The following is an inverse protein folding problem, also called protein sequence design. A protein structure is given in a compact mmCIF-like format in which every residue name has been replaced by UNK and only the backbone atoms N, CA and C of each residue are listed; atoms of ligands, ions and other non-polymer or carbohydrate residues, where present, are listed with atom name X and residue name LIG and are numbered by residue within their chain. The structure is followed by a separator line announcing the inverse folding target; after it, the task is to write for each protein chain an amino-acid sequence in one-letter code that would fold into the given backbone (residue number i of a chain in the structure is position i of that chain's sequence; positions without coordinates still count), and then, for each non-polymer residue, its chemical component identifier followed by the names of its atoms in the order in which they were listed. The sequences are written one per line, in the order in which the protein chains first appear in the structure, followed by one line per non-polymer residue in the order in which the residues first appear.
data_IF_964213439019
#
_entry.id   IF_964213439019
#
_cell.length_a   1.000
_cell.length_b   1.000
_cell.length_c   1.000
_cell.angle_alpha   90.00
_cell.angle_beta   90.00
_cell.angle_gamma   90.00
#
_symmetry.space_group_name_H-M   'P 1'
#
loop_
_entity.id
_entity.type
_entity.pdbx_description
1 polymer ?
#
# COMPACT_ATOMS: atom_id res chain seq x y z
N UNK A 1 -26.44 33.90 23.05
CA UNK A 1 -26.30 33.37 21.53
C UNK A 1 -24.94 33.54 20.78
N UNK A 2 -23.97 34.38 21.18
CA UNK A 2 -22.35 33.56 20.30
C UNK A 2 -21.79 32.76 20.89
N UNK A 3 -22.31 32.13 22.29
CA UNK A 3 -21.37 30.84 22.53
C UNK A 3 -21.68 29.53 21.75
N UNK A 4 -23.19 29.56 21.54
CA UNK A 4 -24.21 28.38 21.21
C UNK A 4 -23.56 28.63 19.75
N UNK A 5 -23.85 29.52 19.33
CA UNK A 5 -22.72 29.66 17.26
C UNK A 5 -21.79 29.65 17.36
N UNK A 6 -20.47 29.20 18.32
CA UNK A 6 -18.90 29.33 17.88
C UNK A 6 -19.09 27.67 18.36
N UNK A 7 -19.73 27.42 19.52
CA UNK A 7 -19.81 25.74 19.87
C UNK A 7 -20.45 24.71 18.83
N UNK A 8 -21.11 25.39 18.05
CA UNK A 8 -21.91 24.47 16.74
C UNK A 8 -20.77 24.69 15.48
N UNK A 9 -20.62 26.02 15.49
CA UNK A 9 -19.14 25.65 14.05
C UNK A 9 -17.94 25.08 14.34
N UNK A 10 -17.95 24.69 15.68
CA UNK A 10 -16.39 24.07 16.25
C UNK A 10 -16.65 22.35 16.58
N UNK A 11 -17.76 22.53 16.43
CA UNK A 11 -18.28 20.49 16.56
C UNK A 11 -18.34 20.63 14.75
N UNK A 12 -19.15 21.40 14.25
CA UNK A 12 -19.16 21.65 12.42
C UNK A 12 -17.47 21.17 11.86
N UNK A 13 -16.69 22.02 12.65
CA UNK A 13 -15.31 21.96 11.83
C UNK A 13 -14.66 20.46 12.35
N UNK A 14 -15.34 20.32 13.93
CA UNK A 14 -14.48 18.90 13.87
C UNK A 14 -14.98 17.68 13.28
N UNK A 15 -16.16 17.42 12.89
CA UNK A 15 -16.45 16.78 12.11
C UNK A 15 -16.32 16.76 10.74
N UNK A 16 -16.23 18.06 9.94
CA UNK A 16 -15.65 18.03 8.69
C UNK A 16 -14.11 17.10 8.84
N UNK A 17 -13.72 17.84 9.77
CA UNK A 17 -11.59 17.03 9.89
C UNK A 17 -11.77 15.86 9.99
N UNK A 18 -12.90 15.06 10.81
CA UNK A 18 -13.11 13.56 11.27
C UNK A 18 -13.07 12.90 9.36
N UNK A 19 -14.11 13.54 8.73
CA UNK A 19 -14.99 13.17 7.97
C UNK A 19 -13.87 12.89 6.55
N UNK A 20 -13.03 14.32 6.42
CA UNK A 20 -11.70 14.47 5.54
C UNK A 20 -10.57 13.30 6.15
N UNK A 21 -10.36 13.31 7.15
CA UNK A 21 -9.33 12.04 7.78
C UNK A 21 -9.95 10.82 7.65
N UNK A 22 -10.95 10.52 7.54
CA UNK A 22 -11.56 9.45 7.41
C UNK A 22 -11.43 8.66 5.34
N UNK A 23 -11.93 10.11 4.82
CA UNK A 23 -11.94 9.70 3.43
C UNK A 23 -10.54 9.85 3.11
N UNK A 24 -9.28 10.55 3.54
CA UNK A 24 -8.25 10.19 3.45
C UNK A 24 -7.76 8.69 3.51
N UNK A 25 -7.75 8.12 4.92
CA UNK A 25 -7.86 7.05 5.16
C UNK A 25 -8.13 5.81 4.18
N UNK A 26 -9.44 6.05 4.09
CA UNK A 26 -9.83 5.02 2.71
C UNK A 26 -9.17 5.43 1.27
N UNK A 27 -8.99 6.23 0.74
CA UNK A 27 -7.88 6.76 -0.10
C UNK A 27 -6.13 6.04 -0.49
N UNK A 28 -5.52 5.89 0.97
CA UNK A 28 -4.46 5.68 0.89
C UNK A 28 -4.45 4.08 0.79
N UNK A 29 -5.25 3.31 1.46
CA UNK A 29 -5.65 1.88 1.07
C UNK A 29 -6.68 1.74 -0.10
N UNK A 30 -6.21 0.98 -1.36
CA UNK A 30 -7.01 0.79 -2.06
C UNK A 30 -8.38 -0.59 -1.82
N UNK A 31 -9.33 0.40 -1.56
CA UNK A 31 -10.69 -1.16 -1.16
C UNK A 31 -10.67 -2.33 -1.71
N UNK A 32 -10.72 -2.04 -3.48
CA UNK A 32 -9.86 -3.47 -4.00
C UNK A 32 -8.90 -4.51 -3.26
N UNK A 33 -7.58 -3.57 -2.74
CA UNK A 33 -6.90 -4.44 -2.58
C UNK A 33 -7.06 -5.55 -1.18
N UNK A 34 -7.90 -4.39 0.11
CA UNK A 34 -8.38 -4.95 0.56
C UNK A 34 -9.24 -6.00 0.60
N UNK A 35 -10.48 -6.01 -0.29
CA UNK A 35 -11.19 -7.01 -0.15
C UNK A 35 -10.69 -8.39 -1.13
N UNK A 36 -9.75 -8.48 -2.04
CA UNK A 36 -9.38 -9.06 -3.14
C UNK A 36 -8.16 -9.83 -1.33
N UNK A 37 -7.25 -9.16 -1.18
CA UNK A 37 -6.79 -9.85 0.54
C UNK A 37 -7.71 -10.35 0.74
N UNK A 38 -8.59 -9.99 1.53
CA UNK A 38 -9.19 -10.89 2.28
C UNK A 38 -9.94 -12.44 1.73
N UNK A 39 -10.54 -11.99 0.12
CA UNK A 39 -11.61 -13.18 -0.48
C UNK A 39 -9.90 -14.34 -1.05
N UNK A 40 -8.53 -13.91 -0.82
CA UNK A 40 -7.38 -14.62 -0.89
C UNK A 40 -7.17 -15.40 0.40
N UNK A 41 -7.27 -14.87 1.51
CA UNK A 41 -6.74 -15.14 2.79
C UNK A 41 -8.37 -16.30 2.95
N UNK A 42 -9.39 -16.12 2.70
CA UNK A 42 -10.11 -17.03 2.92
C UNK A 42 -10.62 -18.23 1.80
N UNK A 43 -9.67 -18.25 0.82
CA UNK A 43 -9.14 -19.28 -0.10
C UNK A 43 -8.44 -20.26 0.56
N UNK A 44 -7.46 -19.50 1.17
CA UNK A 44 -6.49 -20.44 1.89
C UNK A 44 -6.58 -21.25 2.88
N UNK A 45 -7.37 -20.72 3.62
CA UNK A 45 -8.13 -21.24 4.80
C UNK A 45 -8.39 -22.63 4.40
N UNK A 46 -8.74 -22.96 3.44
CA UNK A 46 -9.25 -24.20 2.85
C UNK A 46 -7.93 -25.27 2.76
N UNK A 47 -6.45 -24.62 1.54
CA UNK A 47 -5.95 -25.34 1.22
C UNK A 47 -4.62 -25.14 2.22
N UNK A 48 -4.13 -24.60 2.75
CA UNK A 48 -2.99 -23.69 4.13
C UNK A 48 -3.72 -22.82 4.91
N UNK A 49 -4.32 -23.77 5.84
CA UNK A 49 -4.51 -22.80 7.11
C UNK A 49 -3.31 -21.40 8.06
N UNK A 50 -2.02 -22.61 7.92
CA UNK A 50 -1.08 -21.93 8.21
C UNK A 50 -0.11 -20.38 7.72
N UNK A 51 -0.43 -20.63 6.39
CA UNK A 51 -0.12 -19.38 5.48
C UNK A 51 -1.36 -18.26 5.57
N UNK A 52 -2.63 -18.90 5.71
CA UNK A 52 -3.62 -17.93 5.85
C UNK A 52 -3.58 -17.10 6.98
N UNK A 53 -3.02 -17.63 8.41
CA UNK A 53 -3.12 -16.86 9.56
C UNK A 53 -1.73 -16.24 9.25
N UNK A 54 -0.75 -16.65 8.73
CA UNK A 54 0.54 -15.68 8.35
C UNK A 54 -0.15 -14.33 7.45
N UNK A 55 -1.02 -14.66 6.72
CA UNK A 55 -1.66 -13.52 6.12
C UNK A 55 -2.41 -12.41 6.72
N UNK A 56 -3.36 -13.32 7.65
CA UNK A 56 -4.11 -12.01 8.35
C UNK A 56 -2.87 -11.45 9.12
N UNK A 57 -2.20 -11.89 9.52
CA UNK A 57 -1.10 -11.22 10.58
C UNK A 57 -0.27 -10.28 9.84
N UNK A 58 0.22 -10.41 8.91
CA UNK A 58 0.31 -9.33 7.77
C UNK A 58 -0.63 -8.27 7.21
N UNK A 59 -1.87 -8.25 7.60
CA UNK A 59 -2.56 -7.76 6.73
C UNK A 59 -2.94 -6.68 8.03
N UNK A 60 -2.78 -7.45 9.07
CA UNK A 60 -3.29 -6.62 10.76
C UNK A 60 -2.04 -5.59 10.98
N UNK A 61 -0.83 -5.92 10.39
CA UNK A 61 0.25 -5.01 10.86
C UNK A 61 0.04 -3.80 10.34
N UNK A 62 -0.21 -4.15 8.77
CA UNK A 62 -0.45 -3.41 7.41
C UNK A 62 -1.89 -1.99 7.81
N UNK A 63 -3.06 -2.79 8.50
CA UNK A 63 -3.87 -1.55 8.50
C UNK A 63 -3.29 -1.11 10.33
N UNK A 64 -2.53 -1.46 11.35
CA UNK A 64 -1.83 -0.60 12.33
C UNK A 64 -1.54 0.31 11.75
N UNK A 65 -0.39 0.14 11.28
CA UNK A 65 0.61 1.31 10.18
C UNK A 65 -0.49 2.19 9.96
N UNK A 66 -1.19 2.07 8.89
CA UNK A 66 -2.39 3.34 7.94
C UNK A 66 -3.23 3.86 8.94
N UNK A 67 -3.82 2.96 10.24
CA UNK A 67 -4.80 3.78 11.22
C UNK A 67 -3.92 4.49 11.85
N UNK A 68 -2.94 4.00 12.46
CA UNK A 68 -2.31 4.81 13.87
C UNK A 68 -1.19 5.06 13.64
N UNK A 69 0.03 4.75 13.21
CA UNK A 69 1.29 4.90 13.23
C UNK A 69 1.42 5.81 12.16
N UNK A 70 1.33 6.14 11.01
CA UNK A 70 1.33 7.38 10.03
C UNK A 70 0.78 8.58 10.10
N UNK A 71 -0.22 8.91 11.51
CA UNK A 71 -0.36 10.01 11.61
C UNK A 71 0.38 11.02 12.11
N UNK A 72 1.83 11.15 11.99
CA UNK A 72 2.19 12.37 12.01
C UNK A 72 3.08 12.62 10.45
N UNK A 73 2.90 14.11 10.51
CA UNK A 73 3.59 14.80 9.39
C UNK A 73 4.73 14.11 8.37
N UNK A 74 5.53 13.28 9.14
CA UNK A 74 6.50 12.58 8.95
C UNK A 74 6.92 11.31 9.62
N UNK A 75 7.56 10.25 8.82
CA UNK A 75 8.09 9.33 10.07
C UNK A 75 9.19 8.31 9.18
N UNK A 76 9.76 7.52 10.32
CA UNK A 76 10.93 7.35 10.06
C UNK A 76 11.44 6.26 8.73
N UNK A 77 12.12 6.27 7.53
CA UNK A 77 12.28 5.77 6.70
C UNK A 77 11.67 4.30 6.81
N UNK A 78 12.24 3.63 7.73
CA UNK A 78 12.69 2.49 8.04
C UNK A 78 11.43 2.25 8.87
N UNK A 79 10.31 2.55 9.05
CA UNK A 79 8.88 2.04 9.56
C UNK A 79 8.52 2.07 8.06
N UNK A 80 8.66 2.84 7.36
CA UNK A 80 7.86 2.45 5.80
C UNK A 80 8.58 1.46 4.87
N UNK A 81 9.71 1.23 5.09
CA UNK A 81 10.35 -0.02 4.40
C UNK A 81 9.70 -1.07 5.11
N UNK A 82 9.44 -1.15 6.25
CA UNK A 82 8.99 -2.48 7.36
C UNK A 82 7.21 -2.61 6.25
N UNK A 83 6.67 -1.25 6.42
CA UNK A 83 5.30 -1.19 5.81
C UNK A 83 5.33 -2.13 4.07
N UNK A 84 5.92 -1.64 3.34
CA UNK A 84 6.23 -2.06 2.53
C UNK A 84 6.88 -3.29 2.01
N UNK A 85 7.80 -3.85 2.97
CA UNK A 85 7.91 -5.18 3.24
C UNK A 85 6.58 -5.76 3.77
N UNK A 86 5.88 -5.82 4.46
CA UNK A 86 4.43 -6.11 4.71
C UNK A 86 3.71 -6.14 3.44
N UNK A 87 3.55 -5.29 2.84
CA UNK A 87 2.73 -5.26 1.68
C UNK A 87 3.09 -5.97 0.70
N UNK A 88 4.36 -6.45 0.43
CA UNK A 88 5.01 -6.94 -0.67
C UNK A 88 4.74 -8.37 -0.36
N UNK A 89 4.75 -9.12 1.14
CA UNK A 89 4.48 -10.04 1.71
C UNK A 89 3.45 -10.29 1.17
N UNK A 90 2.12 -10.01 1.18
CA UNK A 90 1.03 -10.03 1.19
C UNK A 90 1.05 -9.95 -0.34
N UNK A 91 1.35 -9.75 -1.34
CA UNK A 91 1.24 -8.80 -2.61
C UNK A 91 1.56 -10.61 -2.92
N UNK A 92 2.76 -11.45 -2.64
CA UNK A 92 3.30 -12.52 -2.66
C UNK A 92 2.01 -13.52 -2.96
N UNK A 93 1.42 -14.02 -1.83
CA UNK A 93 0.48 -15.15 -1.84
C UNK A 93 -0.33 -14.50 -3.13
N UNK A 94 -0.64 -13.69 -3.89
CA UNK A 94 -1.82 -13.64 -5.11
C UNK A 94 -0.64 -14.13 -6.21
N UNK A 95 0.33 -13.64 -6.17
CA UNK A 95 1.33 -14.03 -7.23
C UNK A 95 1.52 -15.56 -8.04
N UNK A 96 1.51 -15.65 -9.32
CA UNK A 96 1.77 -16.92 -9.77
C UNK A 96 3.32 -16.94 -10.03
N UNK A 97 3.47 -18.29 -10.23
CA UNK A 97 4.70 -18.78 -10.53
C UNK A 97 5.44 -18.59 -11.60
N UNK A 98 5.22 -17.51 -12.00
CA UNK A 98 5.50 -16.88 -13.59
C UNK A 98 6.15 -15.80 -12.97
N UNK A 99 5.88 -14.88 -12.03
CA UNK A 99 6.14 -13.44 -11.49
C UNK A 99 7.38 -13.78 -10.90
N UNK A 100 8.53 -13.02 -10.98
CA UNK A 100 10.18 -12.80 -10.68
C UNK A 100 9.58 -11.74 -9.82
N UNK A 101 9.61 -11.69 -8.46
CA UNK A 101 9.65 -10.56 -7.48
C UNK A 101 10.82 -9.82 -6.62
N UNK A 102 11.52 -9.20 -6.90
CA UNK A 102 13.08 -8.65 -6.54
C UNK A 102 12.89 -7.67 -5.32
N UNK A 103 13.68 -7.12 -4.24
CA UNK A 103 13.05 -6.17 -3.26
C UNK A 103 14.90 -5.99 -3.34
N UNK A 104 15.53 -4.97 -2.71
CA UNK A 104 16.60 -4.38 -2.25
C UNK A 104 16.33 -3.34 -1.43
N UNK A 105 16.60 -2.98 -0.22
CA UNK A 105 16.72 -1.97 0.50
C UNK A 105 18.30 -1.79 1.32
N UNK A 106 18.32 -0.59 0.94
CA UNK A 106 19.57 -0.22 1.52
C UNK A 106 19.50 1.30 2.16
N UNK A 107 19.50 1.07 3.69
CA UNK A 107 18.83 2.28 4.49
C UNK A 107 19.84 1.89 5.50
N UNK A 108 20.10 3.29 6.26
CA UNK A 108 20.81 3.23 7.56
C UNK A 108 20.43 3.00 9.16
N UNK A 109 20.65 1.29 8.96
CA UNK A 109 20.05 0.82 10.40
C UNK A 109 19.62 1.72 11.37
N UNK A 110 19.84 3.33 11.94
CA UNK A 110 19.85 4.01 12.75
C UNK A 110 18.42 4.68 12.72
N UNK A 111 17.65 4.16 11.50
CA UNK A 111 16.55 4.98 11.27
C UNK A 111 16.28 6.76 11.57
N UNK A 112 17.17 7.49 11.43
CA UNK A 112 17.01 8.61 11.85
C UNK A 112 16.17 9.90 10.49
N UNK A 113 16.62 8.99 9.58
CA UNK A 113 15.70 10.22 8.13
C UNK A 113 14.08 9.61 8.25
N UNK A 114 13.73 10.80 8.10
CA UNK A 114 12.56 10.77 8.03
C UNK A 114 11.55 11.38 6.82
N UNK A 115 10.95 10.67 6.30
CA UNK A 115 9.98 10.88 4.90
C UNK A 115 8.36 11.04 5.14
N UNK A 116 7.63 11.79 3.97
CA UNK A 116 6.73 11.82 3.99
C UNK A 116 5.68 10.52 4.50
N UNK A 117 4.62 10.09 5.15
CA UNK A 117 4.18 8.66 5.37
C UNK A 117 3.48 8.36 3.72
N UNK A 118 3.75 7.07 3.67
CA UNK A 118 2.96 6.14 2.28
C UNK A 118 3.42 7.02 1.25
N UNK A 119 3.86 7.48 0.91
CA UNK A 119 4.93 8.44 0.00
C UNK A 119 4.71 7.30 -1.38
N UNK A 120 5.55 5.94 -1.15
CA UNK A 120 6.60 5.11 -2.06
C UNK A 120 4.70 4.07 -2.88
N UNK A 121 4.06 4.06 -1.59
CA UNK A 121 2.58 3.07 -2.06
C UNK A 121 1.98 2.98 -2.76
N UNK A 122 1.75 4.22 -3.33
CA UNK A 122 0.83 3.64 -5.48
C UNK A 122 1.73 3.77 -5.95
N UNK A 123 2.65 4.25 -6.14
CA UNK A 123 4.39 3.68 -7.26
C UNK A 123 4.13 1.96 -7.51
N UNK A 124 4.36 1.54 -5.73
CA UNK A 124 4.73 -0.16 -5.95
C UNK A 124 3.48 -0.87 -6.43
N UNK A 125 1.81 0.12 -5.51
CA UNK A 125 0.67 -0.36 -6.45
C UNK A 125 0.15 -0.59 -7.96
N UNK A 126 1.08 0.74 -8.59
CA UNK A 126 0.65 0.22 -9.58
C UNK A 126 1.61 -0.31 -10.91
N UNK A 127 3.04 -0.81 -10.33
CA UNK A 127 3.71 -1.75 -10.42
C UNK A 127 3.10 -3.11 -10.38
N UNK A 128 2.25 -3.11 -9.51
CA UNK A 128 1.85 -5.09 -9.24
C UNK A 128 0.38 -4.47 -10.06
N UNK A 129 -0.47 -3.32 -10.49
CA UNK A 129 -1.30 -3.36 -11.24
C UNK A 129 -1.14 -3.35 -12.78
N UNK A 130 0.21 -2.96 -13.07
CA UNK A 130 0.85 -2.69 -14.66
C UNK A 130 1.49 -3.84 -14.80
N UNK A 131 2.32 -4.32 -14.03
CA UNK A 131 3.74 -5.21 -14.39
C UNK A 131 3.10 -6.82 -14.19
N UNK A 132 2.50 -6.89 -14.52
CA UNK A 132 2.03 -8.60 -14.11
C UNK A 132 1.18 -9.02 -14.97
N UNK A 133 1.30 -9.91 -15.64
CA UNK A 133 0.02 -10.68 -16.75
C UNK A 133 -0.15 -12.31 -16.36
N UNK A 134 -0.83 -12.63 -16.21
CA UNK A 134 -1.72 -13.64 -15.77
C UNK A 134 -1.16 -15.00 -16.82
N UNK A 135 -0.66 -14.90 -17.58
CA UNK A 135 -0.10 -15.66 -18.52
C UNK A 135 1.25 -15.59 -19.27
N UNK A 136 1.62 -14.10 -19.29
CA UNK A 136 3.30 -14.25 -19.52
C UNK A 136 4.24 -13.79 -18.26
N UNK A 137 5.57 -14.54 -18.81
CA UNK A 137 6.87 -14.18 -17.61
C UNK A 137 6.79 -12.67 -17.71
N UNK A 138 6.41 -12.39 -15.92
CA UNK A 138 6.55 -11.02 -15.69
C UNK A 138 7.49 -10.77 -14.36
N UNK A 139 8.18 -9.37 -14.13
CA UNK A 139 8.89 -9.18 -13.37
C UNK A 139 8.63 -7.72 -12.46
N UNK A 140 8.80 -8.02 -11.10
CA UNK A 140 8.82 -6.24 -10.22
C UNK A 140 10.31 -6.70 -9.76
N UNK A 141 11.29 -5.24 -9.75
CA UNK A 141 11.88 -5.12 -8.74
C UNK A 141 11.83 -3.65 -8.29
N UNK A 142 12.64 -4.02 -6.64
CA UNK A 142 11.75 -2.55 -6.10
C UNK A 142 13.28 -2.59 -5.55
N UNK A 143 13.78 -1.15 -5.16
CA UNK A 143 14.93 -1.02 -4.40
C UNK A 143 14.75 0.49 -3.89
N UNK A 144 14.81 0.64 -2.71
CA UNK A 144 14.90 1.77 -1.81
C UNK A 144 16.33 1.93 -1.45
N UNK A 145 17.33 3.04 -1.65
CA UNK A 145 18.30 3.38 -0.86
C UNK A 145 18.32 4.89 -0.26
N UNK A 146 19.26 5.02 0.42
CA UNK A 146 19.35 6.54 1.09
C UNK A 146 20.96 6.49 0.83
N UNK A 147 21.10 7.88 0.87
CA UNK A 147 22.23 8.61 1.35
C UNK A 147 22.07 10.13 1.97
N UNK A 148 23.20 10.72 1.99
CA UNK A 148 23.06 12.17 3.06
C UNK A 148 22.63 13.23 2.77
N UNK A 149 21.54 13.19 1.31
CA UNK A 149 20.96 14.01 0.52
C UNK A 149 19.29 13.34 0.38
N UNK A 150 19.06 12.20 -0.12
CA UNK A 150 18.20 12.13 -0.52
C UNK A 150 17.66 10.44 -0.41
N UNK A 151 16.68 10.00 -0.43
CA UNK A 151 16.28 9.00 -0.44
C UNK A 151 15.42 8.15 -1.91
N UNK A 152 16.16 7.60 -2.87
CA UNK A 152 15.30 6.91 -3.59
C UNK A 152 14.93 5.81 -4.18
N UNK A 153 13.66 5.64 -4.58
CA UNK A 153 13.03 4.99 -4.78
C UNK A 153 13.16 4.59 -6.35
N UNK A 154 13.45 3.28 -6.59
CA UNK A 154 13.45 2.68 -7.84
C UNK A 154 12.66 1.84 -8.18
N UNK A 155 11.99 1.99 -8.68
CA UNK A 155 11.06 0.63 -9.52
C UNK A 155 10.80 -0.03 -11.20
N UNK A 156 11.31 -0.99 -10.83
CA UNK A 156 11.10 -1.59 -12.60
C UNK A 156 10.29 -2.79 -12.64
N UNK A 157 9.67 -2.87 -13.53
CA UNK A 157 8.48 -3.84 -14.03
C UNK A 157 8.41 -4.28 -15.32
N UNK A 158 7.71 -5.46 -15.77
CA UNK A 158 7.37 -5.89 -16.92
C UNK A 158 6.32 -4.63 -17.30
N UNK A 159 5.90 -4.82 -18.48
CA UNK A 159 5.09 -3.93 -18.85
C UNK A 159 4.37 -4.14 -20.47
N UNK A 160 2.71 -4.71 -19.78
CA UNK A 160 1.84 -5.15 -20.58
C UNK A 160 0.69 -3.88 -20.92
N UNK A 161 0.78 -3.16 -21.89
CA UNK A 161 0.12 -1.81 -22.42
C UNK A 161 -1.03 -2.87 -22.49
N UNK A 162 -2.44 -2.07 -21.83
CA UNK A 162 -3.96 -2.69 -22.57
C UNK A 162 -4.27 -2.69 -23.90
N UNK A 163 -4.44 -3.52 -24.89
CA UNK A 163 -4.59 -3.20 -26.12
C UNK A 163 -5.99 -2.31 -26.33
N UNK A 164 -5.83 -1.34 -27.50
CA UNK A 164 -6.89 -0.44 -27.51
C UNK A 164 -8.01 -0.88 -27.91
N UNK A 165 -8.53 -1.67 -28.33
CA UNK A 165 -9.34 -2.65 -28.51
C UNK A 165 -10.72 -2.77 -27.98
N UNK A 166 -10.92 -2.66 -26.33
CA UNK A 166 -11.49 -2.37 -25.55
C UNK A 166 -12.50 -1.46 -25.41
N UNK A 167 -12.58 -0.51 -26.50
CA UNK A 167 -12.92 0.77 -27.12
C UNK A 167 -14.48 0.70 -27.85
N UNK A 168 -14.68 -0.33 -28.57
CA UNK A 168 -15.29 -0.49 -29.62
C UNK A 168 -16.43 -1.32 -29.58
N UNK A 169 -16.89 -1.85 -28.50
CA UNK A 169 -17.80 -2.55 -28.27
C UNK A 169 -19.24 -2.16 -27.50
N UNK A 170 -19.53 -1.28 -28.39
CA UNK A 170 -21.32 -0.70 -27.95
C UNK A 170 -21.48 -0.24 -29.07
N UNK A 171 -22.07 -1.33 -29.96
CA UNK A 171 -23.25 -0.87 -31.07
C UNK A 171 -24.65 -1.37 -30.58
#
# INVERSE_FOLDING_TARGET
ARWTQNEAARKEAERNRTEAELKNLRNQLNPHFLLNTLNNIYALIAFDSDKAQQAVQELSKLLRYVLYDNQQTYVPLCKEVDFIRNYIELMRIRLSANVQMSTQFDIHPNCQTLIAPLIFISLIENAFKHGISPTEASFIHIHISENDQEVICEIRNSNFPKEVWDKSGSG
#
